data_IF_550581432625
#
_entry.id   IF_550581432625
#
_cell.length_a   1.000
_cell.length_b   1.000
_cell.length_c   1.000
_cell.angle_alpha   90.00
_cell.angle_beta   90.00
_cell.angle_gamma   90.00
#
_symmetry.space_group_name_H-M   'P 1'
#
loop_
_entity.id
_entity.type
_entity.pdbx_description
1 polymer ?
#
# COMPACT_ATOMS: atom_id res chain seq x y z
N UNK A 1 2.40 11.79 -13.34
CA UNK A 1 3.85 12.23 -12.58
C UNK A 1 5.03 11.48 -12.86
N UNK A 2 4.91 9.95 -13.11
CA UNK A 2 5.54 9.33 -13.68
C UNK A 2 6.10 9.89 -15.25
N UNK A 3 5.93 9.89 -16.08
CA UNK A 3 5.44 10.70 -17.36
C UNK A 3 6.12 11.71 -17.21
N UNK A 4 5.69 12.42 -17.03
CA UNK A 4 5.51 14.15 -16.97
C UNK A 4 7.13 14.42 -16.46
N UNK A 5 7.71 13.72 -15.28
CA UNK A 5 8.86 13.75 -15.36
C UNK A 5 10.38 13.04 -15.69
N UNK A 6 9.50 11.74 -16.33
CA UNK A 6 10.20 11.33 -17.69
C UNK A 6 10.55 12.13 -18.61
N UNK A 7 9.79 12.86 -19.21
CA UNK A 7 9.66 13.49 -20.33
C UNK A 7 10.78 15.29 -20.16
N UNK A 8 10.73 15.26 -18.74
CA UNK A 8 11.61 16.65 -18.18
C UNK A 8 12.71 15.99 -18.11
N UNK A 9 13.34 14.57 -17.95
CA UNK A 9 14.61 14.10 -17.74
C UNK A 9 14.75 13.82 -16.11
N UNK A 10 14.38 13.78 -15.01
CA UNK A 10 14.05 14.32 -13.76
C UNK A 10 13.76 13.03 -13.03
N UNK A 11 12.83 12.02 -14.01
CA UNK A 11 12.73 10.57 -13.12
C UNK A 11 13.94 9.90 -12.21
N UNK A 12 15.59 10.27 -12.78
CA UNK A 12 16.02 9.02 -12.53
C UNK A 12 16.38 10.07 -10.78
N UNK A 13 16.00 11.55 -10.99
CA UNK A 13 16.51 12.06 -9.31
C UNK A 13 15.68 12.75 -8.54
N UNK A 14 14.03 12.42 -9.06
CA UNK A 14 13.03 12.03 -8.20
C UNK A 14 12.70 10.94 -7.99
N UNK A 15 12.24 10.61 -6.33
CA UNK A 15 11.68 9.25 -6.30
C UNK A 15 10.47 9.56 -5.96
N UNK A 16 9.56 8.76 -6.32
CA UNK A 16 7.73 8.76 -6.34
C UNK A 16 7.27 7.94 -5.20
N UNK A 17 6.73 8.79 -4.41
CA UNK A 17 5.91 7.60 -3.28
C UNK A 17 4.33 7.74 -3.38
N UNK A 18 4.08 6.20 -3.62
CA UNK A 18 2.30 6.11 -3.74
C UNK A 18 2.15 5.86 -2.33
N UNK A 19 0.70 6.59 -1.39
CA UNK A 19 -0.23 6.19 -0.97
C UNK A 19 -1.40 6.25 -1.32
N UNK A 20 -2.30 6.12 -0.24
CA UNK A 20 -3.99 5.78 -0.52
C UNK A 20 -4.45 4.34 -0.30
N UNK A 21 -4.70 3.95 0.78
CA UNK A 21 -5.44 2.51 0.89
C UNK A 21 -4.57 1.74 0.06
N UNK A 22 -3.00 1.56 0.18
CA UNK A 22 -2.63 0.75 -0.64
C UNK A 22 -2.49 -0.98 0.89
N UNK A 23 -3.79 -1.45 1.13
CA UNK A 23 -3.50 -2.22 1.90
C UNK A 23 -3.56 -3.44 1.36
N UNK A 24 -3.89 -3.69 0.37
CA UNK A 24 -3.80 -5.09 -0.10
C UNK A 24 -2.65 -5.45 -1.80
N UNK A 25 -2.04 -6.03 -1.73
CA UNK A 25 -0.70 -6.51 -2.70
C UNK A 25 -1.17 -6.02 -3.75
N UNK A 26 -2.59 -6.29 -4.60
CA UNK A 26 -2.51 -6.14 -5.66
C UNK A 26 -2.86 -4.39 -6.05
N UNK A 27 -3.13 -3.35 -5.36
CA UNK A 27 -3.30 -2.02 -5.19
C UNK A 27 -1.79 -1.18 -4.82
N UNK A 28 -0.72 -2.60 -4.43
CA UNK A 28 0.71 -1.96 -4.05
C UNK A 28 1.38 -2.27 -5.84
N UNK A 29 0.82 -3.59 -6.12
CA UNK A 29 1.90 -4.02 -7.40
C UNK A 29 1.36 -2.79 -8.73
N UNK A 30 -0.32 -2.25 -8.36
CA UNK A 30 -0.60 -1.77 -9.80
C UNK A 30 0.08 -0.11 -9.67
N UNK A 31 0.33 -0.28 -7.95
CA UNK A 31 1.06 1.80 -8.11
C UNK A 31 2.37 1.50 -8.23
N UNK A 32 3.71 0.18 -8.63
CA UNK A 32 4.62 -0.05 -8.71
C UNK A 32 4.64 0.24 -10.42
N UNK A 33 3.64 -0.75 -11.21
CA UNK A 33 3.19 -0.94 -12.41
C UNK A 33 3.33 0.97 -12.86
N UNK A 34 2.25 1.44 -12.67
CA UNK A 34 1.92 2.99 -12.69
C UNK A 34 3.51 3.78 -12.86
N UNK A 35 4.40 3.71 -11.75
CA UNK A 35 5.99 4.34 -12.06
C UNK A 35 6.05 4.73 -10.27
N UNK A 36 5.39 4.18 -9.15
CA UNK A 36 5.93 4.45 -8.02
C UNK A 36 7.60 4.00 -7.78
N UNK A 37 7.95 4.29 -7.14
CA UNK A 37 9.79 3.58 -6.32
C UNK A 37 9.25 2.94 -5.34
N UNK A 38 8.18 3.85 -4.08
CA UNK A 38 8.21 3.21 -2.91
C UNK A 38 6.45 3.40 -2.20
N UNK A 39 6.07 2.58 -1.98
CA UNK A 39 4.52 2.14 -1.71
C UNK A 39 4.14 2.34 -0.05
N UNK A 40 3.30 3.21 0.46
CA UNK A 40 3.11 3.39 1.82
C UNK A 40 1.55 3.03 1.91
N UNK A 41 2.01 1.91 3.42
CA UNK A 41 0.41 1.48 3.49
C UNK A 41 -0.12 2.03 5.21
N UNK A 42 0.03 3.31 5.34
CA UNK A 42 -1.07 3.78 7.08
C UNK A 42 -1.96 2.61 7.48
N UNK A 43 -2.85 2.43 6.39
CA UNK A 43 -4.17 2.29 7.04
C UNK A 43 -4.13 0.47 6.75
N UNK A 44 -3.36 -0.24 6.45
CA UNK A 44 -3.02 -1.69 6.41
C UNK A 44 -2.20 -1.74 8.15
N UNK A 45 -1.29 -0.80 8.22
CA UNK A 45 -0.45 -1.12 9.66
C UNK A 45 -1.56 -0.59 10.39
N UNK A 46 -1.95 0.17 10.54
CA UNK A 46 -3.61 0.75 11.25
C UNK A 46 -4.50 -0.76 11.69
N UNK A 47 -4.78 -1.29 10.57
CA UNK A 47 -5.59 -2.67 10.85
C UNK A 47 -4.55 -3.62 11.27
N UNK A 48 -3.47 -3.64 11.01
CA UNK A 48 -2.48 -4.71 11.86
C UNK A 48 -2.21 -4.21 13.49
N UNK A 49 -2.58 -3.13 13.82
CA UNK A 49 -2.16 -2.55 14.97
C UNK A 49 -3.46 -3.10 15.93
N UNK A 50 -4.46 -3.11 15.12
CA UNK A 50 -5.87 -3.44 15.63
C UNK A 50 -7.47 -1.99 15.89
N UNK A 51 -7.06 -0.89 14.17
CA UNK A 51 -7.71 -0.42 14.46
C UNK A 51 -8.99 -0.86 13.81
N UNK A 52 -10.28 -0.81 14.32
CA UNK A 52 -11.62 -1.67 13.98
C UNK A 52 -12.33 -0.19 13.18
N UNK A 53 -12.08 1.03 12.72
CA UNK A 53 -12.39 1.99 12.05
C UNK A 53 -13.46 2.54 12.74
N UNK A 54 -13.57 2.87 14.92
CA UNK A 54 -14.49 3.66 15.10
C UNK A 54 -14.69 5.06 14.68
N UNK A 55 -13.95 5.70 13.78
CA UNK A 55 -14.03 6.94 13.32
C UNK A 55 -13.53 7.97 14.47
N UNK A 56 -13.49 7.82 15.67
CA UNK A 56 -12.96 8.60 16.64
C UNK A 56 -11.53 9.03 17.03
N UNK A 57 -11.27 9.08 16.14
CA UNK A 57 -9.04 9.27 16.48
C UNK A 57 -9.01 10.55 16.92
N UNK A 58 -10.22 11.86 16.58
CA UNK A 58 -9.84 13.16 16.61
C UNK A 58 -10.65 13.11 18.29
N UNK A 59 -11.23 12.34 18.80
CA UNK A 59 -11.94 12.69 19.77
C UNK A 59 -11.29 11.64 21.16
N UNK A 60 -9.68 11.60 21.03
CA UNK A 60 -9.19 11.47 22.08
C UNK A 60 -9.08 9.98 22.65
N UNK A 61 -10.67 9.34 22.31
CA UNK A 61 -11.36 8.03 22.58
C UNK A 61 -11.34 6.69 21.86
N UNK A 62 -10.31 6.86 21.20
CA UNK A 62 -9.84 5.55 20.33
C UNK A 62 -9.74 3.98 21.12
N UNK A 63 -11.01 2.94 20.99
CA UNK A 63 -11.02 2.38 21.88
C UNK A 63 -10.24 1.47 21.93
N UNK A 64 -9.18 1.05 20.89
CA UNK A 64 -8.33 0.49 20.80
C UNK A 64 -6.78 1.13 20.56
N UNK A 65 -6.59 2.04 21.75
CA UNK A 65 -5.44 2.78 22.37
C UNK A 65 -4.35 3.53 21.18
N UNK A 66 -4.57 3.10 19.82
CA UNK A 66 -4.04 4.13 18.91
C UNK A 66 -3.89 5.24 18.77
N UNK A 67 -4.80 5.76 18.69
CA UNK A 67 -5.25 7.32 19.09
C UNK A 67 -5.89 7.95 20.04
N UNK A 68 -4.75 8.39 20.84
CA UNK A 68 -5.51 8.53 22.74
C UNK A 68 -4.37 8.63 23.73
N UNK A 69 -4.24 9.87 24.26
CA UNK A 69 -3.55 9.92 25.56
C UNK A 69 -3.95 9.62 26.33
N UNK A 70 -5.13 8.97 26.75
CA UNK A 70 -5.60 8.81 27.70
C UNK A 70 -4.68 7.12 28.39
N UNK A 71 -4.56 6.69 29.32
CA UNK A 71 -3.37 5.69 29.74
C UNK A 71 -4.25 4.57 29.73
N UNK A 72 -5.59 4.77 30.57
CA UNK A 72 -6.77 3.28 30.81
C UNK A 72 -6.94 2.68 29.20
N UNK A 73 -6.99 3.77 28.12
CA UNK A 73 -7.14 3.33 26.39
C UNK A 73 -6.03 3.15 26.02
N UNK A 74 -4.68 3.30 26.30
CA UNK A 74 -3.74 3.34 25.67
C UNK A 74 -3.34 1.66 25.99
N UNK A 75 -3.67 1.04 27.42
CA UNK A 75 -3.42 -0.36 27.49
C UNK A 75 -3.52 -1.29 26.21
N UNK A 76 -4.87 -0.96 25.41
CA UNK A 76 -5.17 -1.91 23.94
C UNK A 76 -4.13 -1.92 23.09
N UNK A 77 -2.88 -0.67 22.95
CA UNK A 77 -1.75 -1.05 22.73
C UNK A 77 -0.49 -1.66 23.35
N UNK A 78 -0.83 -2.81 23.40
CA UNK A 78 0.34 -4.09 23.65
C UNK A 78 1.19 -4.17 22.72
N UNK A 79 2.73 -3.49 22.86
CA UNK A 79 3.76 -3.49 22.32
C UNK A 79 4.26 -5.05 21.82
N UNK A 80 3.61 -5.79 22.59
CA UNK A 80 4.37 -7.52 22.75
C UNK A 80 3.16 -8.02 22.37
N UNK A 81 2.40 -7.96 21.97
CA UNK A 81 1.19 -8.59 20.75
C UNK A 81 1.48 -7.84 19.14
N UNK A 82 0.97 -6.42 19.69
CA UNK A 82 0.92 -6.10 18.41
C UNK A 82 1.79 -5.73 17.21
N UNK A 83 3.49 -6.08 17.56
CA UNK A 83 4.37 -5.72 17.07
C UNK A 83 4.54 -7.06 15.85
N UNK A 84 4.07 -8.20 16.61
CA UNK A 84 4.07 -9.34 16.13
C UNK A 84 2.75 -9.32 14.97
N UNK A 85 2.00 -8.83 14.98
CA UNK A 85 0.93 -8.47 14.06
C UNK A 85 0.93 -7.76 12.77
N UNK A 86 2.16 -6.54 13.07
CA UNK A 86 2.62 -5.24 12.70
C UNK A 86 3.43 -6.59 11.32
N UNK A 87 4.58 -6.97 11.92
CA UNK A 87 5.23 -7.59 11.26
C UNK A 87 5.01 -8.68 10.20
N UNK A 88 3.86 -9.54 10.77
CA UNK A 88 3.07 -10.67 9.86
C UNK A 88 2.55 -9.56 8.62
N UNK A 89 2.00 -8.27 8.47
CA UNK A 89 1.16 -7.97 7.59
C UNK A 89 2.37 -7.41 6.76
N UNK A 90 3.68 -6.65 7.46
CA UNK A 90 4.68 -6.45 6.33
C UNK A 90 5.67 -7.30 5.53
N UNK A 91 5.39 -8.49 6.10
CA UNK A 91 5.64 -10.29 5.61
C UNK A 91 5.00 -10.61 4.39
N UNK A 92 3.69 -10.48 4.84
CA UNK A 92 2.64 -10.63 4.25
C UNK A 92 2.41 -10.23 2.94
N UNK A 93 2.45 -8.78 3.06
CA UNK A 93 2.34 -7.81 1.97
C UNK A 93 3.51 -7.98 0.98
N UNK A 94 5.07 -8.39 1.68
CA UNK A 94 6.34 -8.36 0.75
C UNK A 94 6.23 -9.37 0.15
N UNK A 95 5.64 -10.72 0.47
CA UNK A 95 5.59 -12.13 -0.31
C UNK A 95 4.55 -12.21 -1.06
N UNK A 96 3.54 -11.48 -1.16
CA UNK A 96 2.13 -11.29 -1.92
C UNK A 96 2.58 -10.60 -2.96
N UNK A 97 3.67 -9.34 -3.02
CA UNK A 97 3.66 -8.49 -3.98
C UNK A 97 4.32 -9.19 -5.20
N UNK A 98 5.18 -9.95 -4.44
CA UNK A 98 6.31 -10.93 -5.38
C UNK A 98 5.92 -11.86 -5.80
N UNK A 99 4.98 -12.35 -5.52
CA UNK A 99 4.54 -13.40 -5.96
C UNK A 99 3.37 -12.79 -7.38
N UNK A 100 2.79 -11.38 -7.44
CA UNK A 100 2.08 -10.88 -8.04
C UNK A 100 2.69 -10.52 -9.56
N UNK A 101 4.50 -10.03 -8.85
CA UNK A 101 5.01 -9.76 -9.52
C UNK A 101 6.05 -11.13 -10.84
N UNK A 102 6.55 -11.86 -9.85
CA UNK A 102 6.51 -13.73 -10.42
C UNK A 102 5.59 -13.94 -11.57
N UNK A 103 4.45 -13.64 -11.33
CA UNK A 103 3.18 -14.29 -11.99
C UNK A 103 2.73 -13.29 -13.15
N UNK A 104 3.27 -11.90 -12.83
CA UNK A 104 3.66 -10.84 -14.55
C UNK A 104 5.14 -11.39 -14.87
N UNK A 105 5.68 -12.12 -14.77
CA UNK A 105 6.95 -12.54 -15.48
C UNK A 105 8.22 -11.72 -15.08
N UNK A 106 8.36 -10.86 -13.99
CA UNK A 106 9.34 -10.11 -13.68
C UNK A 106 10.14 -10.68 -12.18
N UNK A 107 11.50 -10.60 -12.03
CA UNK A 107 11.54 -11.29 -10.87
C UNK A 107 11.86 -10.73 -9.27
N UNK A 108 11.31 -9.35 -10.14
CA UNK A 108 11.71 -8.27 -8.67
C UNK A 108 10.17 -7.10 -8.82
N UNK A 109 9.62 -6.91 -8.13
CA UNK A 109 8.27 -5.51 -7.91
C UNK A 109 9.02 -4.64 -8.22
N UNK A 110 10.32 -4.12 -8.11
CA UNK A 110 10.70 -2.91 -8.98
C UNK A 110 10.44 -2.65 -10.35
N UNK A 111 10.49 -4.17 -10.74
CA UNK A 111 10.71 -4.18 -12.65
C UNK A 111 8.95 -4.27 -13.23
N UNK A 112 7.77 -3.94 -12.22
CA UNK A 112 6.64 -4.11 -12.70
C UNK A 112 6.63 -2.96 -13.61
N UNK A 113 6.50 -2.84 -15.06
CA UNK A 113 6.05 -1.82 -15.80
C UNK A 113 5.07 -1.51 -15.85
N UNK A 114 4.39 -0.46 -17.04
CA UNK A 114 2.46 0.22 -16.93
C UNK A 114 2.24 -1.30 -17.76
N UNK A 115 2.91 -2.10 -18.99
CA UNK A 115 2.44 -3.23 -19.22
C UNK A 115 1.66 -3.86 -19.08
N UNK A 116 1.91 -4.72 -17.56
CA UNK A 116 1.44 -5.64 -16.48
C UNK A 116 0.44 -5.30 -16.19
N UNK A 117 0.09 -4.18 -16.54
CA UNK A 117 -1.28 -3.69 -15.98
C UNK A 117 -1.98 -3.24 -16.40
N UNK A 118 -3.85 -3.77 -16.06
CA UNK A 118 -5.15 -3.66 -16.69
C UNK A 118 -5.75 -3.03 -15.89
N UNK A 119 -6.85 -2.42 -16.69
CA UNK A 119 -8.22 -1.68 -16.03
C UNK A 119 -8.95 -2.79 -16.65
N UNK A 120 -10.63 -3.30 -15.65
CA UNK A 120 -11.23 -4.14 -16.09
C UNK A 120 -12.41 -3.01 -15.95
N UNK A 121 -12.98 -2.93 -17.54
CA UNK A 121 -14.43 -2.47 -17.59
C UNK A 121 -15.27 -2.62 -17.37
N UNK A 122 -16.60 -1.85 -17.71
CA UNK A 122 -17.84 -2.29 -16.77
C UNK A 122 -18.63 -4.12 -17.58
N UNK A 123 -17.72 -3.95 -18.79
CA UNK A 123 -17.68 -5.35 -19.52
C UNK A 123 -17.12 -6.34 -18.95
N UNK A 124 -16.82 -5.91 -18.04
CA UNK A 124 -15.55 -7.23 -17.71
C UNK A 124 -14.20 -6.93 -18.73
N UNK A 125 -13.97 -6.56 -19.58
CA UNK A 125 -12.67 -7.15 -20.39
C UNK A 125 -11.59 -5.97 -20.21
N UNK A 126 -10.02 -6.89 -19.77
CA UNK A 126 -9.16 -5.97 -19.89
C UNK A 126 -8.87 -4.85 -20.66
N UNK A 127 -8.72 -3.83 -20.43
CA UNK A 127 -8.19 -2.73 -20.97
C UNK A 127 -6.67 -2.77 -20.52
N UNK A 128 -5.55 -2.75 -21.47
CA UNK A 128 -4.45 -2.11 -21.13
C UNK A 128 -3.91 -0.54 -20.52
N UNK A 129 -3.11 -0.81 -19.49
CA UNK A 129 -3.32 0.50 -18.64
C UNK A 129 -2.84 1.51 -19.34
N UNK A 130 -1.86 1.32 -20.41
CA UNK A 130 -1.20 2.87 -21.33
C UNK A 130 -2.16 3.18 -21.79
N UNK A 131 -3.38 2.37 -22.38
CA UNK A 131 -4.61 3.28 -23.14
C UNK A 131 -5.34 4.25 -22.45
N UNK A 132 -5.48 3.78 -21.52
CA UNK A 132 -6.27 4.12 -19.85
C UNK A 132 -5.88 5.54 -19.42
N UNK A 133 -4.63 6.03 -19.36
CA UNK A 133 -4.18 7.04 -19.19
C UNK A 133 -3.03 8.06 -19.43
#
# INVERSE_FOLDING_TARGET
MHRKLSEAGLRNRIKLIATGKMVNPAGVAAALCLGADVVCSARGFMFALGCIQALQCHHNTCPTGITTHNPKLQRGLDPTDKATRVANYADAIKREVGLIANSAGVMNPSDLALHHAFSVGADGAPVPLEKAV
#
